data_IF_230322928920
#
_entry.id   IF_230322928920
#
_cell.length_a   1.000
_cell.length_b   1.000
_cell.length_c   1.000
_cell.angle_alpha   90.00
_cell.angle_beta   90.00
_cell.angle_gamma   90.00
#
_symmetry.space_group_name_H-M   'P 1'
#
loop_
_entity.id
_entity.type
_entity.pdbx_description
1 polymer ?
#
# COMPACT_ATOMS: atom_id res chain seq x y z
N UNK A 1 -2.03 8.04 24.93
CA UNK A 1 -2.77 7.43 23.59
C UNK A 1 -1.60 7.10 22.73
N UNK A 2 -1.25 5.50 22.14
CA UNK A 2 -0.28 4.91 21.42
C UNK A 2 -0.87 5.72 19.80
N UNK A 3 0.25 5.95 19.35
CA UNK A 3 -0.48 6.05 18.11
C UNK A 3 -0.62 4.98 17.54
N UNK A 4 -1.18 4.56 16.05
CA UNK A 4 -2.09 3.80 15.05
C UNK A 4 -0.41 3.58 14.72
N UNK A 5 0.52 2.00 15.09
CA UNK A 5 1.14 1.74 13.91
C UNK A 5 1.10 0.73 13.12
N UNK A 6 -0.08 0.32 12.83
CA UNK A 6 -0.43 -0.62 11.62
C UNK A 6 -0.21 -0.02 10.11
N UNK A 7 0.72 -0.56 8.85
CA UNK A 7 0.45 -0.34 7.89
C UNK A 7 0.07 -1.52 7.08
N UNK A 8 -1.13 -1.36 5.91
CA UNK A 8 -0.88 -2.35 5.02
C UNK A 8 -0.10 -2.04 4.03
N UNK A 9 0.37 -3.48 3.49
CA UNK A 9 1.28 -3.37 2.72
C UNK A 9 0.74 -4.24 1.52
N UNK A 10 0.29 -3.25 0.32
CA UNK A 10 -0.07 -4.14 -0.72
C UNK A 10 0.58 -4.91 -1.81
N UNK A 11 0.58 -5.97 -2.68
CA UNK A 11 1.34 -6.54 -2.79
C UNK A 11 2.91 -7.26 -2.32
N UNK A 12 1.92 -7.46 -0.77
CA UNK A 12 3.31 -7.86 0.10
C UNK A 12 4.36 -8.90 0.07
N UNK A 13 4.01 -9.76 -0.99
CA UNK A 13 4.31 -10.93 -1.33
C UNK A 13 5.31 -11.04 -2.70
N UNK A 14 4.99 -9.73 -2.59
CA UNK A 14 6.28 -9.12 -4.08
C UNK A 14 7.64 -8.75 -3.56
N UNK A 15 8.59 -8.91 -4.98
CA UNK A 15 9.84 -8.49 -4.37
C UNK A 15 9.97 -6.94 -3.48
N UNK A 16 9.74 -5.97 -4.03
CA UNK A 16 9.77 -4.82 -3.34
C UNK A 16 8.70 -4.93 -2.05
N UNK A 17 7.55 -5.59 -2.08
CA UNK A 17 6.56 -5.56 -1.02
C UNK A 17 7.52 -6.37 0.07
N UNK A 18 8.09 -7.33 0.30
CA UNK A 18 9.43 -7.70 0.95
C UNK A 18 10.10 -7.31 1.98
N UNK A 19 10.78 -6.13 1.09
CA UNK A 19 11.77 -5.03 1.45
C UNK A 19 10.80 -4.03 2.39
N UNK A 20 9.96 -3.67 1.98
CA UNK A 20 9.18 -2.81 2.93
C UNK A 20 8.72 -3.47 3.93
N UNK A 21 8.04 -4.66 4.04
CA UNK A 21 7.17 -5.20 5.24
C UNK A 21 8.56 -5.50 6.59
N UNK A 22 9.97 -5.76 5.65
CA UNK A 22 11.04 -5.85 6.69
C UNK A 22 11.49 -4.55 6.85
N UNK A 23 11.60 -3.46 6.41
CA UNK A 23 12.29 -2.00 7.20
C UNK A 23 11.18 -1.55 7.73
N UNK A 24 9.52 -1.69 7.70
CA UNK A 24 8.75 -1.32 8.83
C UNK A 24 8.86 -2.12 10.38
N UNK A 25 9.05 -2.98 10.01
CA UNK A 25 9.27 -3.85 11.12
C UNK A 25 10.40 -3.27 11.60
N UNK A 26 11.47 -3.19 11.34
CA UNK A 26 13.05 -2.51 12.14
C UNK A 26 12.25 -1.13 12.10
N UNK A 27 11.51 -0.37 11.57
CA UNK A 27 10.94 0.55 12.36
C UNK A 27 10.12 0.56 13.15
N UNK A 28 9.64 -0.10 13.56
CA UNK A 28 8.65 -0.68 14.95
C UNK A 28 7.27 -0.42 14.49
N UNK A 29 7.08 -0.30 13.25
CA UNK A 29 5.86 -0.37 12.50
C UNK A 29 5.33 -1.58 11.99
N UNK A 30 3.87 -1.46 12.32
CA UNK A 30 3.49 -3.29 12.25
C UNK A 30 2.66 -3.40 11.03
N UNK A 31 3.01 -4.25 10.13
CA UNK A 31 2.80 -4.04 8.60
C UNK A 31 1.97 -5.34 8.88
N UNK A 32 0.42 -5.20 8.05
CA UNK A 32 -0.81 -5.93 7.40
C UNK A 32 0.05 -6.08 5.89
N UNK A 33 0.12 -7.56 5.30
CA UNK A 33 0.62 -8.20 4.60
C UNK A 33 -0.72 -7.98 3.35
N UNK A 34 -1.15 -7.70 1.92
CA UNK A 34 -2.18 -7.80 1.67
C UNK A 34 -1.64 -8.08 0.11
N UNK A 35 -2.26 -8.88 -0.72
CA UNK A 35 -2.88 -9.32 -2.56
C UNK A 35 -3.47 -9.95 -2.69
N UNK A 36 -3.19 -10.51 -3.57
CA UNK A 36 -4.70 -11.21 -4.63
C UNK A 36 -4.50 -12.43 -3.88
N UNK A 37 -2.92 -12.97 -3.51
CA UNK A 37 -2.43 -14.37 -3.97
C UNK A 37 -2.59 -15.02 -2.03
N UNK A 38 -3.30 -15.67 -1.69
CA UNK A 38 -2.88 -15.90 -0.27
C UNK A 38 -2.39 -16.93 0.15
N UNK A 39 -1.46 -17.70 -0.38
CA UNK A 39 -0.61 -18.50 -0.75
C UNK A 39 0.80 -18.27 -0.11
N UNK A 40 0.73 -17.13 -1.24
CA UNK A 40 2.09 -16.58 -1.26
C UNK A 40 2.24 -15.23 -0.11
N UNK A 41 1.14 -15.38 0.55
CA UNK A 41 1.33 -13.92 1.35
C UNK A 41 1.42 -14.64 2.78
N UNK A 42 1.06 -15.84 2.74
CA UNK A 42 1.07 -16.99 4.17
C UNK A 42 2.48 -17.08 3.89
N UNK A 43 3.17 -17.75 3.13
CA UNK A 43 4.60 -17.75 2.98
C UNK A 43 5.64 -16.51 3.21
N UNK A 44 5.27 -15.08 3.11
CA UNK A 44 5.68 -14.20 3.19
C UNK A 44 5.60 -14.21 4.80
N UNK A 45 4.26 -14.00 5.33
CA UNK A 45 4.13 -13.93 6.81
C UNK A 45 5.22 -14.57 7.65
N UNK A 46 5.23 -16.21 7.09
CA UNK A 46 5.75 -17.02 7.95
C UNK A 46 7.48 -16.94 7.41
N UNK A 47 7.87 -16.49 6.75
CA UNK A 47 9.21 -15.90 6.71
C UNK A 47 10.06 -15.13 7.58
N UNK A 48 9.14 -14.57 8.83
CA UNK A 48 10.10 -14.04 10.24
C UNK A 48 10.19 -14.75 10.93
N UNK A 49 9.94 -13.70 12.53
CA UNK A 49 10.27 -14.87 13.72
C UNK A 49 9.09 -14.19 13.99
N UNK A 50 8.33 -13.52 13.96
CA UNK A 50 6.85 -12.97 14.41
C UNK A 50 5.61 -13.42 13.32
N UNK A 51 4.62 -14.03 14.03
CA UNK A 51 3.47 -14.03 12.74
C UNK A 51 2.84 -13.06 12.50
N UNK A 52 2.83 -12.51 10.98
CA UNK A 52 2.03 -11.22 11.06
C UNK A 52 0.90 -11.61 9.95
N UNK A 53 0.00 -10.63 10.44
CA UNK A 53 -1.32 -10.79 9.54
C UNK A 53 -1.16 -10.49 8.26
N UNK A 54 -2.47 -11.32 7.79
CA UNK A 54 -2.74 -11.18 6.08
C UNK A 54 -3.72 -10.87 5.88
N UNK A 55 -4.11 -9.70 5.17
CA UNK A 55 -5.40 -9.69 4.54
C UNK A 55 -5.69 -9.40 3.09
N UNK A 56 -5.82 -11.11 2.19
CA UNK A 56 -5.87 -10.89 0.94
C UNK A 56 -7.46 -10.34 0.42
N UNK A 57 -6.36 -9.55 -0.62
CA UNK A 57 -7.36 -8.80 -1.46
C UNK A 57 -7.52 -8.61 -3.42
N UNK A 58 -8.06 -9.06 -3.88
CA UNK A 58 -8.15 -8.87 -5.27
C UNK A 58 -8.93 -7.32 -5.60
N UNK A 59 -7.25 -7.10 -6.78
CA UNK A 59 -8.12 -5.58 -7.09
C UNK A 59 -9.56 -5.22 -7.76
N UNK A 60 -10.19 -6.16 -8.41
CA UNK A 60 -11.79 -6.19 -8.77
C UNK A 60 -12.71 -6.09 -7.69
N UNK A 61 -12.19 -6.64 -6.11
CA UNK A 61 -12.90 -6.87 -5.24
C UNK A 61 -12.56 -5.47 -4.17
N UNK A 62 -13.59 -4.15 -4.44
CA UNK A 62 -13.64 -2.98 -3.59
C UNK A 62 -13.63 -3.64 -1.89
N UNK A 63 -14.80 -4.30 -1.86
CA UNK A 63 -14.68 -4.83 -0.19
C UNK A 63 -14.31 -5.69 0.29
N UNK A 64 -12.69 -6.01 -0.17
CA UNK A 64 -11.62 -6.94 -0.33
C UNK A 64 -10.67 -6.08 0.26
N UNK A 65 -10.45 -4.89 -0.65
CA UNK A 65 -9.73 -3.85 -0.03
C UNK A 65 -9.58 -3.40 0.91
N UNK A 66 -11.09 -2.53 0.92
CA UNK A 66 -11.80 -1.95 1.96
C UNK A 66 -11.39 -2.62 3.11
N UNK A 67 -12.07 -4.12 3.42
CA UNK A 67 -11.36 -4.69 4.79
C UNK A 67 -9.75 -5.07 5.17
N UNK A 68 -8.56 -5.19 3.57
CA UNK A 68 -7.54 -4.95 3.86
C UNK A 68 -7.00 -3.74 4.49
N UNK A 69 -7.51 -2.59 4.09
CA UNK A 69 -6.87 -1.46 4.78
C UNK A 69 -7.52 -1.55 6.62
N UNK A 70 -8.93 -1.93 7.00
CA UNK A 70 -9.68 -1.68 7.74
C UNK A 70 -8.62 -1.62 9.53
N UNK A 71 -8.73 -0.49 10.05
CA UNK A 71 -7.41 0.03 11.45
C UNK A 71 -6.02 0.30 11.02
N UNK A 72 -5.99 0.33 9.62
CA UNK A 72 -4.57 1.13 9.09
C UNK A 72 -4.19 2.24 9.60
N UNK A 73 -3.10 2.90 9.64
CA UNK A 73 -2.43 4.33 9.41
C UNK A 73 -2.80 5.02 7.92
N UNK A 74 -2.01 3.70 7.31
CA UNK A 74 -1.47 4.18 5.91
C UNK A 74 -1.42 2.93 5.05
N UNK A 75 -1.65 2.96 3.57
CA UNK A 75 -1.51 1.89 3.14
C UNK A 75 -0.39 1.95 2.30
N UNK A 76 0.82 0.87 2.02
CA UNK A 76 1.78 1.34 0.73
C UNK A 76 1.47 0.24 -0.18
N UNK A 77 1.14 0.42 -1.68
CA UNK A 77 0.91 0.14 -2.90
C UNK A 77 2.44 -0.68 -3.55
N UNK A 78 2.97 -1.76 -3.53
CA UNK A 78 4.30 -2.04 -3.84
C UNK A 78 3.29 -3.38 -5.19
N UNK A 79 2.36 -3.77 -5.43
CA UNK A 79 1.99 -4.61 -6.25
C UNK A 79 1.62 -3.96 -8.06
N UNK A 80 2.85 -4.17 -9.23
CA UNK A 80 2.38 -3.74 -10.11
C UNK A 80 2.20 -4.69 -10.92
N UNK A 81 1.51 -4.46 -12.23
CA UNK A 81 1.44 -3.09 -12.69
C UNK A 81 0.51 -1.92 -12.55
N UNK A 82 1.03 -0.71 -12.13
CA UNK A 82 0.16 -0.26 -11.54
C UNK A 82 -0.54 0.77 -11.95
N UNK A 83 -0.92 0.77 -13.31
CA UNK A 83 -1.68 1.04 -14.50
C UNK A 83 -3.38 0.30 -13.83
N UNK A 84 -3.40 -0.74 -12.98
CA UNK A 84 -4.69 -1.73 -12.55
C UNK A 84 -4.48 -1.48 -11.36
N UNK A 85 -3.50 -1.43 -10.13
CA UNK A 85 -3.71 -1.47 -9.23
C UNK A 85 -3.66 0.17 -8.31
N UNK A 86 -3.30 0.93 -8.74
CA UNK A 86 -3.78 2.24 -8.05
C UNK A 86 -4.26 2.93 -7.59
N UNK A 87 -5.10 2.90 -8.39
CA UNK A 87 -6.66 3.15 -8.43
C UNK A 87 -7.46 3.13 -7.66
N UNK A 88 -7.54 1.31 -7.72
CA UNK A 88 -8.29 0.88 -6.66
C UNK A 88 -7.94 0.47 -5.28
N UNK A 89 -6.71 0.86 -4.92
CA UNK A 89 -6.37 1.15 -3.74
C UNK A 89 -6.05 2.44 -3.73
N UNK A 90 -6.17 3.41 -4.14
CA UNK A 90 -6.41 4.87 -3.74
C UNK A 90 -7.98 4.91 -3.82
N UNK A 91 -8.52 4.57 -4.27
CA UNK A 91 -10.16 4.54 -3.82
C UNK A 91 -10.53 4.03 -2.51
N UNK A 92 -10.17 2.90 -1.86
CA UNK A 92 -9.83 2.33 -0.61
C UNK A 92 -9.24 2.93 0.34
N UNK A 93 -8.33 3.67 0.11
CA UNK A 93 -7.78 4.71 0.82
C UNK A 93 -8.20 5.93 1.02
N UNK A 94 -8.81 5.62 0.12
CA UNK A 94 -10.28 7.49 0.37
C UNK A 94 -11.27 7.64 1.01
N UNK A 95 -11.85 6.18 1.21
CA UNK A 95 -12.85 6.18 2.14
C UNK A 95 -12.82 5.56 2.96
N UNK A 96 -11.29 4.87 3.49
CA UNK A 96 -10.33 5.09 4.58
C UNK A 96 -10.33 5.84 5.39
N UNK A 97 -9.87 6.89 4.46
CA UNK A 97 -9.64 8.19 5.42
C UNK A 97 -7.85 8.16 5.30
N UNK A 98 -7.24 7.38 4.61
CA UNK A 98 -5.76 7.21 5.14
C UNK A 98 -4.35 7.22 3.95
N UNK A 99 -3.47 7.61 4.24
CA UNK A 99 -2.46 7.72 2.93
C UNK A 99 -2.34 7.04 2.69
N UNK A 100 -1.77 7.11 1.46
CA UNK A 100 -1.51 6.01 -0.17
C UNK A 100 -0.11 6.52 -0.19
N UNK A 101 0.68 5.61 0.06
CA UNK A 101 1.86 5.61 -1.14
C UNK A 101 2.43 4.62 -2.04
N UNK A 102 2.93 4.90 -3.05
CA UNK A 102 3.30 3.49 -3.64
C UNK A 102 4.90 3.74 -4.53
N UNK A 103 5.12 2.60 -5.31
CA UNK A 103 6.43 2.58 -5.51
C UNK A 103 6.14 2.59 -7.50
N UNK A 104 5.24 3.12 -7.86
CA UNK A 104 5.16 3.18 -9.40
C UNK A 104 6.57 4.21 -10.24
N UNK A 105 6.81 3.26 -11.17
CA UNK A 105 7.55 4.26 -12.36
C UNK A 105 6.97 4.11 -13.86
N UNK A 106 5.74 4.05 -14.00
CA UNK A 106 5.36 3.65 -14.96
C UNK A 106 4.86 5.47 -14.76
N UNK A 107 4.80 6.16 -16.37
CA UNK A 107 4.51 7.63 -16.46
C UNK A 107 3.32 7.93 -16.53
N UNK A 108 2.22 6.70 -16.93
CA UNK A 108 0.70 7.19 -17.09
C UNK A 108 -0.21 6.83 -16.18
N UNK A 109 0.60 5.48 -15.18
CA UNK A 109 0.03 5.42 -14.23
C UNK A 109 0.09 6.86 -13.15
N UNK A 110 1.46 7.03 -13.06
CA UNK A 110 1.44 8.58 -11.64
C UNK A 110 0.86 9.73 -12.71
N UNK A 111 0.94 10.04 -13.80
CA UNK A 111 0.12 10.87 -14.69
C UNK A 111 -1.39 10.85 -14.02
N UNK A 112 -2.19 9.46 -14.27
CA UNK A 112 -3.42 9.79 -13.93
C UNK A 112 -3.83 9.84 -12.65
N UNK A 113 -2.77 9.24 -11.65
CA UNK A 113 -3.14 9.43 -10.09
C UNK A 113 -3.00 10.79 -9.79
N UNK A 114 -1.82 11.84 -10.33
CA UNK A 114 -2.49 13.16 -10.27
C UNK A 114 -3.73 13.97 -11.22
N UNK A 115 -3.65 13.97 -12.14
CA UNK A 115 -4.70 14.35 -12.32
C UNK A 115 -6.68 14.04 -12.38
N UNK A 116 -6.44 12.33 -11.40
CA UNK A 116 -7.93 12.21 -10.72
C UNK A 116 -7.88 12.18 -9.50
N UNK A 117 -7.07 12.43 -8.60
CA UNK A 117 -6.95 12.30 -7.09
C UNK A 117 -6.50 13.30 -6.25
N UNK A 118 -5.86 14.34 -6.91
CA UNK A 118 -5.17 15.75 -6.24
C UNK A 118 -5.99 16.24 -5.54
N UNK A 119 -7.24 16.43 -5.94
CA UNK A 119 -8.78 17.22 -5.88
C UNK A 119 -9.36 16.81 -4.52
N UNK A 120 -9.50 15.10 -4.82
CA UNK A 120 -10.59 14.40 -3.89
C UNK A 120 -9.52 13.99 -2.79
N UNK A 121 -8.40 13.72 -2.91
CA UNK A 121 -7.67 13.89 -1.47
C UNK A 121 -7.16 14.83 -0.67
N UNK A 122 -7.06 16.14 -1.45
CA UNK A 122 -7.16 17.34 -0.64
C UNK A 122 -8.61 17.70 -0.12
N UNK A 123 -9.84 16.99 -0.89
CA UNK A 123 -10.90 17.45 -0.29
C UNK A 123 -11.14 16.38 1.13
N UNK A 124 -10.33 14.76 0.65
CA UNK A 124 -10.17 14.09 1.77
C UNK A 124 -9.37 14.39 3.22
N UNK A 125 -8.89 15.08 3.11
CA UNK A 125 -7.44 15.59 4.12
C UNK A 125 -6.59 14.32 3.99
N UNK A 126 -6.04 13.92 2.96
CA UNK A 126 -5.43 12.72 2.98
C UNK A 126 -4.37 12.68 1.89
N UNK A 127 -2.88 12.59 1.88
CA UNK A 127 -2.12 12.50 1.62
C UNK A 127 -1.64 11.21 0.49
N UNK A 128 -1.65 11.68 -1.01
CA UNK A 128 -1.85 10.82 -2.09
C UNK A 128 -0.37 10.61 -2.44
N UNK A 129 0.83 9.49 -2.73
CA UNK A 129 2.22 10.07 -3.13
C UNK A 129 2.47 8.99 -4.02
N UNK A 130 2.28 9.25 -5.21
CA UNK A 130 2.81 7.91 -5.80
C UNK A 130 4.41 8.05 -6.13
N UNK A 131 4.64 7.01 -7.04
CA UNK A 131 6.18 6.93 -7.12
C UNK A 131 7.36 7.39 -6.19
N UNK A 132 7.05 6.94 -4.81
CA UNK A 132 7.84 7.20 -4.23
C UNK A 132 8.99 6.18 -4.03
N UNK A 133 9.70 6.09 -5.50
CA UNK A 133 10.59 4.87 -5.55
C UNK A 133 12.41 5.76 -5.87
N UNK A 134 12.76 4.80 -6.13
CA UNK A 134 14.35 5.19 -6.30
C UNK A 134 14.58 6.50 -7.29
N UNK A 135 13.62 6.52 -8.29
CA UNK A 135 13.91 7.34 -9.45
C UNK A 135 12.87 8.49 -9.13
N UNK A 136 12.31 8.36 -8.18
CA UNK A 136 11.05 9.68 -7.66
C UNK A 136 11.62 9.96 -6.64
N UNK A 137 11.47 9.23 -5.28
CA UNK A 137 12.33 9.67 -3.90
C UNK A 137 13.25 10.15 -3.77
N UNK A 138 14.25 9.31 -4.40
CA UNK A 138 15.28 9.87 -4.05
C UNK A 138 16.53 10.79 -5.40
N UNK A 139 15.81 10.49 -6.13
CA UNK A 139 15.86 11.55 -7.52
C UNK A 139 15.78 13.15 -6.95
N UNK A 140 14.85 13.44 -6.52
CA UNK A 140 14.54 14.57 -6.09
C UNK A 140 14.91 15.36 -4.47
N UNK A 141 16.02 14.30 -4.31
CA UNK A 141 16.66 14.64 -3.14
C UNK A 141 17.98 15.06 -3.24
#
# INVERSE_FOLDING_TARGET
MTANRTITVYGASGHTGQFVVAELRRRGWVPVLSGRDPDKLRAAAESGQDELEIRPAAVDSSTAIDHALDGSAAVINCAGPFRWTAAPVIEAALRAGIPYLDVAAEIEAVADTFAHYDERARDAGIVVVPALAFYGGLGDL
#
